data_IF_440459060789
#
_entry.id   IF_440459060789
#
_cell.length_a   1.000
_cell.length_b   1.000
_cell.length_c   1.000
_cell.angle_alpha   90.00
_cell.angle_beta   90.00
_cell.angle_gamma   90.00
#
_symmetry.space_group_name_H-M   'P 1'
#
loop_
_entity.id
_entity.type
_entity.pdbx_description
1 polymer ?
#
# COMPACT_ATOMS: atom_id res chain seq x y z
N UNK A 1 19.06 18.04 -14.24
CA UNK A 1 17.43 18.89 -13.91
C UNK A 1 17.12 17.79 -13.22
N UNK A 2 16.41 17.97 -11.75
CA UNK A 2 15.09 17.14 -11.18
C UNK A 2 13.40 17.97 -11.84
N UNK A 3 13.43 16.34 -12.09
CA UNK A 3 11.60 16.85 -13.01
C UNK A 3 11.17 17.41 -11.72
N UNK A 4 10.52 18.36 -12.04
CA UNK A 4 9.50 19.11 -11.24
C UNK A 4 8.42 18.71 -11.56
N UNK A 5 7.73 17.89 -10.50
CA UNK A 5 6.62 17.30 -10.20
C UNK A 5 5.69 18.58 -10.44
N UNK A 6 4.76 18.56 -11.12
CA UNK A 6 3.51 19.85 -11.80
C UNK A 6 2.38 19.55 -10.47
N UNK A 7 2.45 19.87 -9.49
CA UNK A 7 1.41 20.28 -8.52
C UNK A 7 0.04 20.34 -9.07
N UNK A 8 -1.18 19.48 -9.75
CA UNK A 8 -2.24 19.94 -10.02
C UNK A 8 -3.22 20.33 -8.83
N UNK A 9 -3.41 21.22 -8.73
CA UNK A 9 -3.97 21.61 -7.49
C UNK A 9 -5.75 21.22 -8.08
N UNK A 10 -6.06 19.77 -7.06
CA UNK A 10 -7.64 19.67 -6.86
C UNK A 10 -7.78 18.85 -5.55
N UNK A 11 -8.37 20.37 -4.77
CA UNK A 11 -8.52 20.44 -3.18
C UNK A 11 -7.34 19.26 -2.51
N UNK A 12 -7.40 19.57 -0.74
CA UNK A 12 -6.49 18.63 -0.57
C UNK A 12 -7.10 17.34 -0.88
N UNK A 13 -5.65 16.28 -0.78
CA UNK A 13 -5.56 14.72 -1.17
C UNK A 13 -5.80 14.11 0.05
N UNK A 14 -6.61 14.14 0.08
CA UNK A 14 -6.79 13.13 1.00
C UNK A 14 -7.43 13.65 2.77
N UNK A 15 -7.56 12.96 3.71
CA UNK A 15 -8.31 13.70 5.08
C UNK A 15 -7.34 14.67 5.79
N UNK A 16 -6.49 15.25 5.15
CA UNK A 16 -5.78 16.03 6.29
C UNK A 16 -5.68 17.63 5.26
N UNK A 17 -5.39 18.31 6.01
CA UNK A 17 -5.82 19.89 5.72
C UNK A 17 -5.47 20.25 4.20
N UNK A 18 -4.32 20.05 3.81
CA UNK A 18 -3.32 20.31 2.92
C UNK A 18 -2.51 19.32 2.18
N UNK A 19 -2.27 18.90 0.90
CA UNK A 19 -1.31 18.24 -0.07
C UNK A 19 0.37 18.31 0.45
N UNK A 20 0.99 19.62 0.86
CA UNK A 20 1.81 19.82 1.70
C UNK A 20 1.91 18.95 2.96
N UNK A 21 1.08 19.08 3.54
CA UNK A 21 0.89 18.50 5.31
C UNK A 21 0.79 16.63 4.94
N UNK A 22 0.18 16.65 3.49
CA UNK A 22 0.39 15.35 2.96
C UNK A 22 1.77 14.05 2.50
N UNK A 23 2.39 15.57 2.15
CA UNK A 23 3.98 14.98 1.39
C UNK A 23 4.55 15.29 2.43
N UNK A 24 4.90 16.00 3.07
CA UNK A 24 5.39 15.88 4.41
C UNK A 24 5.46 14.63 5.39
N UNK A 25 4.45 14.44 5.33
CA UNK A 25 4.07 13.14 6.43
C UNK A 25 4.91 12.18 5.82
N UNK A 26 4.23 11.68 4.12
CA UNK A 26 4.88 11.16 3.47
C UNK A 26 6.59 10.79 3.60
N UNK A 27 6.99 12.10 2.78
CA UNK A 27 8.43 12.14 3.09
C UNK A 27 9.31 11.70 4.23
N UNK A 28 8.95 12.29 5.28
CA UNK A 28 9.55 12.56 6.46
C UNK A 28 9.23 11.01 7.32
N UNK A 29 8.03 10.90 7.39
CA UNK A 29 7.90 9.66 8.23
C UNK A 29 7.71 8.08 7.63
N UNK A 30 7.09 8.27 6.01
CA UNK A 30 6.25 6.99 5.42
C UNK A 30 7.65 6.27 4.60
N UNK A 31 7.91 7.03 3.62
CA UNK A 31 8.78 6.41 2.30
C UNK A 31 10.25 6.12 3.68
N UNK A 32 10.88 6.91 3.76
CA UNK A 32 12.32 6.03 4.34
C UNK A 32 12.16 5.23 5.35
N UNK A 33 10.85 4.90 5.65
CA UNK A 33 10.31 3.46 6.41
C UNK A 33 10.17 2.24 5.33
N UNK A 34 9.74 2.86 4.05
CA UNK A 34 8.88 1.73 3.39
C UNK A 34 10.52 0.80 3.03
N UNK A 35 9.63 -0.98 2.78
CA UNK A 35 10.69 -1.76 2.45
C UNK A 35 10.42 -1.53 0.85
N UNK A 36 11.83 -2.02 -0.04
CA UNK A 36 12.11 -1.53 -1.25
C UNK A 36 10.94 -2.15 -2.04
N UNK A 37 11.08 -3.56 -1.59
CA UNK A 37 9.84 -4.56 -2.17
C UNK A 37 8.72 -3.94 -2.64
N UNK A 38 7.91 -3.45 -1.06
CA UNK A 38 6.75 -2.59 -0.98
C UNK A 38 6.84 -1.32 -2.18
N UNK A 39 7.77 -0.83 -2.10
CA UNK A 39 8.00 0.57 -3.05
C UNK A 39 7.90 0.14 -4.42
N UNK A 40 9.04 -0.55 -4.79
CA UNK A 40 8.74 -1.71 -6.56
C UNK A 40 7.44 -1.95 -6.82
N UNK A 41 6.51 -2.64 -5.77
CA UNK A 41 4.85 -2.49 -6.07
C UNK A 41 4.02 -1.71 -6.25
N UNK A 42 4.33 -0.58 -5.09
CA UNK A 42 3.91 0.63 -5.20
C UNK A 42 4.04 1.33 -6.79
N UNK A 43 4.89 1.28 -7.36
CA UNK A 43 5.54 1.83 -8.71
C UNK A 43 4.85 1.08 -9.48
N UNK A 44 4.49 0.04 -9.68
CA UNK A 44 4.15 -0.84 -10.51
C UNK A 44 2.84 -0.25 -10.35
N UNK A 45 2.32 -0.47 -8.97
CA UNK A 45 0.13 -0.26 -9.07
C UNK A 45 -0.07 1.05 -9.78
N UNK A 46 0.98 2.21 -9.76
CA UNK A 46 0.83 3.72 -10.43
C UNK A 46 0.60 3.34 -11.93
N UNK A 47 1.19 2.28 -12.64
CA UNK A 47 1.00 2.33 -13.90
C UNK A 47 0.07 1.18 -14.02
N UNK A 48 -0.90 1.11 -13.08
CA UNK A 48 -1.71 -0.37 -13.19
C UNK A 48 -3.33 0.40 -14.30
N UNK A 49 -3.82 -0.56 -15.58
CA UNK A 49 -4.82 -0.36 -16.13
C UNK A 49 -6.19 0.43 -15.68
N UNK A 50 -6.22 0.51 -13.96
CA UNK A 50 -7.42 1.06 -13.34
C UNK A 50 -7.60 1.91 -12.94
N UNK A 51 -6.04 2.62 -12.31
CA UNK A 51 -5.35 3.83 -12.25
C UNK A 51 -6.08 5.02 -13.29
N UNK A 52 -6.94 5.94 -12.89
CA UNK A 52 -7.88 6.48 -13.81
C UNK A 52 -9.09 6.28 -14.18
N UNK A 53 -9.79 5.63 -13.76
CA UNK A 53 -11.29 5.25 -13.76
C UNK A 53 -11.89 5.74 -12.33
N UNK A 54 -13.05 4.73 -11.79
CA UNK A 54 -13.17 5.05 -10.65
C UNK A 54 -12.29 5.13 -9.40
N UNK A 55 -11.79 4.58 -9.52
CA UNK A 55 -9.99 4.84 -8.37
C UNK A 55 -9.20 5.66 -8.88
N UNK A 56 -8.72 6.88 -7.87
CA UNK A 56 -8.01 7.89 -8.32
C UNK A 56 -6.06 7.25 -7.87
N UNK A 57 -5.64 7.42 -8.48
CA UNK A 57 -3.96 7.21 -8.13
C UNK A 57 -3.51 7.23 -6.59
N UNK A 58 -4.27 8.84 -5.88
CA UNK A 58 -4.30 9.04 -5.00
C UNK A 58 -4.80 7.88 -3.82
N UNK A 59 -6.24 7.65 -4.32
CA UNK A 59 -7.05 6.71 -3.17
C UNK A 59 -5.69 5.19 -3.13
N UNK A 60 -5.54 4.42 -4.13
CA UNK A 60 -4.44 3.55 -4.32
C UNK A 60 -2.74 3.65 -3.38
N UNK A 61 -2.52 4.73 -3.70
CA UNK A 61 -1.21 5.53 -2.83
C UNK A 61 -1.55 5.61 -1.04
N UNK A 62 -2.93 6.00 -0.67
CA UNK A 62 -3.23 6.04 0.12
C UNK A 62 -3.21 4.77 1.45
N UNK A 63 -3.43 3.53 0.64
CA UNK A 63 -3.88 2.63 1.50
C UNK A 63 -2.08 2.31 1.09
N UNK A 64 -1.37 2.23 0.39
CA UNK A 64 0.21 1.61 -0.05
C UNK A 64 1.06 2.37 0.43
N UNK A 65 0.78 3.39 1.51
CA UNK A 65 1.53 4.22 2.30
C UNK A 65 1.37 4.41 3.51
N UNK A 66 0.80 5.77 3.92
CA UNK A 66 0.51 5.87 5.49
C UNK A 66 -0.20 5.01 6.01
N UNK A 67 -1.90 4.41 5.33
CA UNK A 67 -2.42 3.86 6.01
C UNK A 67 -1.67 2.19 5.98
N UNK A 68 -0.76 2.05 5.31
CA UNK A 68 -0.52 0.59 5.32
C UNK A 68 0.87 0.68 6.48
N UNK A 69 1.04 1.77 7.06
CA UNK A 69 3.07 1.93 8.02
C UNK A 69 1.93 1.70 9.50
N UNK A 70 0.69 2.33 9.34
CA UNK A 70 -0.73 2.30 10.42
C UNK A 70 -1.00 0.65 11.05
N UNK A 71 -1.23 0.02 9.58
CA UNK A 71 -1.78 -1.29 10.04
C UNK A 71 -0.23 -2.47 10.25
N UNK A 72 0.85 -2.05 9.41
CA UNK A 72 1.79 -3.00 10.19
C UNK A 72 2.50 -2.19 11.51
N UNK A 73 2.13 -1.15 12.01
CA UNK A 73 2.20 -1.01 13.64
C UNK A 73 1.47 -1.75 14.47
N UNK A 74 0.10 -1.86 14.12
CA UNK A 74 -0.73 -2.26 15.08
C UNK A 74 -0.70 -3.95 14.90
N UNK A 75 -0.29 -4.10 13.71
CA UNK A 75 0.09 -6.02 13.90
C UNK A 75 1.34 -6.15 14.79
N UNK A 76 2.23 -5.47 14.85
CA UNK A 76 3.38 -5.33 15.52
C UNK A 76 3.23 -5.35 17.29
N UNK A 77 2.19 -4.49 17.58
CA UNK A 77 2.01 -3.98 18.85
C UNK A 77 0.94 -5.68 19.17
N UNK A 78 -0.04 -6.01 18.56
CA UNK A 78 -1.04 -6.93 19.09
C UNK A 78 -0.04 -8.40 18.66
N UNK A 79 0.73 -8.51 18.47
CA UNK A 79 1.87 -9.68 18.11
C UNK A 79 1.02 -10.68 17.28
N UNK A 80 0.42 -10.16 16.37
CA UNK A 80 -0.33 -10.90 15.53
C UNK A 80 0.33 -11.94 15.10
N UNK A 81 -0.25 -13.27 14.68
CA UNK A 81 0.12 -14.47 14.25
C UNK A 81 -0.65 -15.10 13.03
N UNK A 82 -2.24 -14.51 13.33
CA UNK A 82 -3.53 -14.89 11.85
C UNK A 82 -3.76 -13.43 11.80
N UNK A 83 -3.97 -13.37 10.25
CA UNK A 83 -4.83 -12.08 9.85
C UNK A 83 -5.88 -12.49 8.63
N UNK A 84 -6.61 -11.87 8.56
CA UNK A 84 -7.77 -12.12 7.18
C UNK A 84 -7.69 -10.55 6.50
N UNK A 85 -7.72 -10.91 5.25
CA UNK A 85 -7.75 -9.89 4.56
C UNK A 85 -8.93 -9.65 3.59
N UNK A 86 -9.41 -9.09 3.09
CA UNK A 86 -10.80 -8.61 2.27
C UNK A 86 -10.97 -7.77 1.22
N UNK A 87 -10.57 -7.79 -0.06
CA UNK A 87 -10.03 -7.05 -1.14
C UNK A 87 -8.58 -6.94 -1.03
N UNK A 88 -7.56 -7.86 -1.92
CA UNK A 88 -6.19 -7.81 -2.22
C UNK A 88 -5.94 -6.57 -3.38
N UNK A 89 -6.83 -6.63 -4.32
CA UNK A 89 -6.51 -5.77 -5.15
C UNK A 89 -5.16 -5.98 -6.07
N UNK A 90 -4.01 -5.31 -5.76
CA UNK A 90 -2.62 -5.50 -6.15
C UNK A 90 -1.83 -6.11 -5.43
N UNK A 91 -2.05 -6.27 -3.97
CA UNK A 91 -1.47 -7.08 -2.92
C UNK A 91 -0.65 -6.41 -2.01
N UNK A 92 -0.09 -4.93 -2.13
CA UNK A 92 0.48 -4.25 -1.20
C UNK A 92 0.11 -4.44 -0.01
N UNK A 93 -1.24 -4.51 0.23
CA UNK A 93 -1.66 -4.45 2.05
C UNK A 93 -1.27 -6.08 2.52
N UNK A 94 -1.10 -7.05 1.54
CA UNK A 94 -0.72 -8.17 1.60
C UNK A 94 1.02 -8.83 2.13
N UNK A 95 1.47 -7.86 0.90
CA UNK A 95 2.67 -8.03 1.08
C UNK A 95 3.01 -7.31 2.63
N UNK A 96 3.32 -6.27 2.90
CA UNK A 96 3.25 -5.42 3.76
C UNK A 96 2.68 -6.65 5.03
N UNK A 97 1.58 -7.35 5.75
CA UNK A 97 0.94 -7.69 6.59
C UNK A 97 2.36 -8.79 6.93
N UNK A 98 2.73 -9.75 5.54
CA UNK A 98 3.38 -10.89 5.38
C UNK A 98 4.87 -10.35 5.92
N UNK A 99 5.29 -9.63 5.19
CA UNK A 99 6.21 -8.78 6.07
C UNK A 99 6.44 -8.07 7.32
N UNK A 100 5.25 -8.40 7.99
CA UNK A 100 5.18 -7.46 9.22
C UNK A 100 5.08 -8.84 10.15
N UNK A 101 4.44 -9.50 10.21
CA UNK A 101 4.14 -10.77 11.09
C UNK A 101 5.18 -11.49 11.15
N UNK A 102 4.83 -12.55 12.08
CA UNK A 102 6.35 -13.79 12.39
C UNK A 102 6.30 -14.65 10.87
N UNK A 103 6.92 -15.27 11.17
CA UNK A 103 7.66 -16.11 10.19
C UNK A 103 6.34 -17.68 10.06
N UNK A 104 6.23 -17.93 11.05
CA UNK A 104 5.12 -18.91 11.44
C UNK A 104 3.74 -18.09 11.44
N UNK A 105 3.08 -17.12 10.91
CA UNK A 105 2.15 -16.09 11.00
C UNK A 105 1.43 -16.71 9.58
N UNK A 106 0.25 -16.24 9.60
CA UNK A 106 -0.50 -16.73 8.27
C UNK A 106 -1.61 -15.42 8.33
N UNK A 107 -1.46 -15.37 6.89
CA UNK A 107 -2.50 -14.39 5.91
C UNK A 107 -3.74 -14.56 5.32
N UNK A 108 -5.30 -15.00 5.78
CA UNK A 108 -6.11 -15.59 5.06
C UNK A 108 -6.70 -14.77 4.40
N UNK A 109 -6.97 -14.66 2.65
CA UNK A 109 -7.26 -13.80 2.03
C UNK A 109 -8.24 -13.90 1.35
N UNK A 110 -9.28 -13.38 0.89
CA UNK A 110 -10.53 -13.65 0.14
C UNK A 110 -10.78 -12.17 -0.84
N UNK A 111 -10.47 -12.35 -1.86
CA UNK A 111 -10.69 -10.97 -3.46
C UNK A 111 -12.02 -12.06 -4.39
N UNK A 112 -13.20 -10.78 -4.61
CA UNK A 112 -13.90 -11.21 -5.54
C UNK A 112 -12.99 -11.70 -7.00
N UNK A 113 -11.79 -11.14 -7.31
CA UNK A 113 -11.39 -10.93 -8.80
C UNK A 113 -10.10 -12.25 -8.42
N UNK A 114 -10.60 -13.57 -9.34
CA UNK A 114 -9.46 -14.75 -8.90
C UNK A 114 -8.43 -14.35 -10.11
N UNK A 115 -8.43 -13.27 -10.83
CA UNK A 115 -7.12 -13.33 -11.68
C UNK A 115 -5.68 -13.10 -10.85
N UNK A 116 -5.78 -13.16 -9.43
CA UNK A 116 -4.18 -12.65 -9.14
C UNK A 116 -3.89 -14.00 -8.60
N UNK A 117 -3.70 -15.27 -9.64
CA UNK A 117 -3.50 -16.92 -9.10
C UNK A 117 -2.32 -16.76 -8.80
N UNK A 118 -2.17 -17.13 -7.61
CA UNK A 118 -0.98 -17.84 -6.66
C UNK A 118 0.13 -19.00 -8.14
N UNK A 119 0.50 -18.17 -9.16
CA UNK A 119 1.70 -19.05 -9.61
C UNK A 119 3.13 -19.33 -8.82
N UNK A 120 3.37 -19.83 -7.40
CA UNK A 120 3.85 -20.75 -7.02
C UNK A 120 3.42 -21.69 -6.37
N UNK A 121 3.09 -23.19 -6.89
CA UNK A 121 3.12 -24.08 -6.35
C UNK A 121 3.84 -24.85 -7.52
N UNK A 122 5.56 -25.42 -7.12
CA UNK A 122 6.09 -25.85 -7.77
C UNK A 122 6.02 -27.01 -7.27
N UNK A 123 6.03 -28.48 -7.36
CA UNK A 123 6.63 -29.55 -6.68
C UNK A 123 8.40 -30.09 -7.00
#
# INVERSE_FOLDING_TARGET
MEPTVKVVSRGPSGLLQSDELYNYVLMTSVYPREAEILKELRNAIANHPHVGGNLTEQVLLCDCTSGGQFVALLLKLLNTKKTIEVGIFTGYSLLLMALTIPQDGKVVVTDQNSKLETKNQKP
#
